data_IF_164642902051
#
_entry.id   IF_164642902051
#
_cell.length_a   1.000
_cell.length_b   1.000
_cell.length_c   1.000
_cell.angle_alpha   90.00
_cell.angle_beta   90.00
_cell.angle_gamma   90.00
#
_symmetry.space_group_name_H-M   'P 1'
#
loop_
_entity.id
_entity.type
_entity.pdbx_description
1 polymer ?
#
# COMPACT_ATOMS: atom_id res chain seq x y z
N UNK A 1 -8.21 -17.03 14.84
CA UNK A 1 -8.44 -15.80 13.56
C UNK A 1 -8.76 -16.39 12.72
N UNK A 2 -8.56 -17.65 11.97
CA UNK A 2 -8.78 -18.02 10.53
C UNK A 2 -10.26 -18.25 10.66
N UNK A 3 -11.54 -18.23 11.43
CA UNK A 3 -12.62 -18.47 11.84
C UNK A 3 -13.30 -17.15 11.01
N UNK A 4 -12.74 -15.81 11.44
CA UNK A 4 -13.24 -14.54 10.84
C UNK A 4 -13.02 -14.54 9.26
N UNK A 5 -12.60 -15.20 8.47
CA UNK A 5 -11.93 -14.54 7.22
C UNK A 5 -13.25 -14.91 6.31
N UNK A 6 -14.05 -15.93 6.18
CA UNK A 6 -15.24 -16.22 5.56
C UNK A 6 -16.26 -14.86 5.25
N UNK A 7 -16.37 -14.64 3.83
CA UNK A 7 -17.09 -13.57 3.31
C UNK A 7 -16.16 -12.56 2.72
N UNK A 8 -14.82 -12.56 3.48
CA UNK A 8 -13.52 -11.07 2.94
C UNK A 8 -13.60 -11.59 1.82
N UNK A 9 -13.54 -10.24 1.10
CA UNK A 9 -13.09 -9.93 -0.61
C UNK A 9 -11.79 -9.29 -0.46
N UNK A 10 -10.74 -10.17 -1.19
CA UNK A 10 -9.24 -9.27 -1.58
C UNK A 10 -9.22 -9.29 -3.18
N UNK A 11 -8.89 -8.02 -3.51
CA UNK A 11 -8.52 -7.50 -4.51
C UNK A 11 -7.07 -7.73 -4.51
N UNK A 12 -6.71 -8.10 -5.92
CA UNK A 12 -5.16 -7.54 -6.15
C UNK A 12 -4.69 -7.41 -7.28
N UNK A 13 -3.66 -6.24 -7.40
CA UNK A 13 -3.10 -5.75 -8.59
C UNK A 13 -1.48 -6.33 -8.58
N UNK A 14 -1.34 -7.05 -10.02
CA UNK A 14 -0.14 -7.59 -9.84
C UNK A 14 0.61 -7.68 -11.58
N UNK A 15 1.62 -7.08 -12.00
CA UNK A 15 2.02 -7.48 -13.23
C UNK A 15 1.65 -9.25 -13.48
N UNK A 16 1.23 -9.56 -14.64
CA UNK A 16 1.22 -10.78 -15.51
C UNK A 16 2.58 -11.45 -14.62
N UNK A 17 3.70 -11.16 -15.31
CA UNK A 17 4.36 -11.36 -15.00
C UNK A 17 4.97 -12.02 -13.61
N UNK A 18 4.42 -11.30 -12.59
CA UNK A 18 4.94 -11.33 -11.23
C UNK A 18 3.72 -12.56 -10.79
N UNK A 19 2.48 -12.29 -10.89
CA UNK A 19 1.18 -13.45 -11.20
C UNK A 19 1.85 -14.65 -11.87
N UNK A 20 2.26 -14.87 -12.34
CA UNK A 20 3.32 -16.34 -13.63
C UNK A 20 3.64 -16.77 -12.10
N UNK A 21 5.20 -15.75 -11.76
CA UNK A 21 6.74 -15.95 -11.03
C UNK A 21 5.92 -16.35 -9.59
N UNK A 22 5.21 -16.15 -9.01
CA UNK A 22 4.51 -16.23 -7.65
C UNK A 22 4.14 -17.42 -7.60
N UNK A 23 2.88 -17.83 -8.66
CA UNK A 23 1.97 -18.86 -8.77
C UNK A 23 0.66 -18.21 -7.78
N UNK A 24 0.29 -16.78 -8.06
CA UNK A 24 -0.67 -15.93 -7.25
C UNK A 24 -1.86 -17.01 -7.48
N UNK A 25 -2.13 -17.99 -8.60
CA UNK A 25 -3.40 -18.54 -8.55
C UNK A 25 -3.66 -19.89 -7.51
N UNK A 26 -2.18 -20.25 -6.99
CA UNK A 26 -3.03 -20.81 -5.74
C UNK A 26 -2.98 -20.29 -4.35
N UNK A 27 -2.23 -19.19 -4.60
CA UNK A 27 -2.93 -17.78 -3.36
C UNK A 27 -3.99 -18.15 -3.64
N UNK A 28 -4.82 -17.80 -4.59
CA UNK A 28 -5.92 -17.34 -4.46
C UNK A 28 -7.19 -18.24 -4.52
N UNK A 29 -6.54 -20.00 -4.88
CA UNK A 29 -7.55 -20.97 -4.30
C UNK A 29 -7.46 -21.44 -2.89
N UNK A 30 -6.41 -21.22 -2.18
CA UNK A 30 -6.12 -20.63 -1.13
C UNK A 30 -6.95 -20.12 0.18
N UNK A 31 -7.00 -18.93 -0.79
CA UNK A 31 -8.29 -18.02 -0.04
C UNK A 31 -9.52 -18.69 -0.06
N UNK A 32 -9.86 -19.28 -1.89
CA UNK A 32 -11.12 -19.15 -1.61
C UNK A 32 -11.81 -20.51 -0.94
N UNK A 33 -10.88 -21.51 -0.68
CA UNK A 33 -11.10 -22.99 0.34
C UNK A 33 -11.19 -22.24 1.41
N UNK A 34 -10.72 -21.04 1.92
CA UNK A 34 -11.44 -20.46 3.32
C UNK A 34 -12.61 -19.39 3.36
N UNK A 35 -13.03 -19.51 2.20
CA UNK A 35 -14.06 -18.71 2.29
C UNK A 35 -14.02 -17.00 1.76
N UNK A 36 -13.03 -16.72 1.18
CA UNK A 36 -11.91 -15.56 1.25
C UNK A 36 -12.39 -15.43 -0.63
N UNK A 37 -12.90 -14.29 -1.11
CA UNK A 37 -13.15 -13.93 -2.27
C UNK A 37 -11.79 -13.14 -2.78
N UNK A 38 -11.41 -13.74 -4.35
CA UNK A 38 -9.81 -12.98 -4.58
C UNK A 38 -10.31 -12.43 -5.80
N UNK A 39 -9.81 -11.16 -6.19
CA UNK A 39 -10.28 -10.45 -7.61
C UNK A 39 -9.48 -10.26 -8.25
N UNK A 40 -8.82 -10.12 -8.93
CA UNK A 40 -8.19 -9.14 -9.86
C UNK A 40 -8.74 -7.77 -10.42
N UNK A 41 -8.18 -6.66 -9.94
CA UNK A 41 -8.28 -5.48 -9.66
C UNK A 41 -8.04 -4.84 -11.80
N UNK A 42 -8.91 -4.14 -12.10
CA UNK A 42 -8.43 -3.81 -13.12
C UNK A 42 -8.57 -2.04 -13.30
N UNK A 43 -7.19 -1.61 -12.81
CA UNK A 43 -7.16 0.02 -12.59
C UNK A 43 -7.83 1.15 -13.80
N UNK A 44 -7.59 0.47 -15.11
CA UNK A 44 -8.62 1.03 -15.95
C UNK A 44 -9.74 1.47 -15.77
N UNK A 45 -10.22 0.79 -14.71
CA UNK A 45 -11.92 0.76 -14.65
C UNK A 45 -11.98 1.49 -13.28
N UNK A 46 -13.31 2.10 -12.78
CA UNK A 46 -13.73 2.34 -11.09
C UNK A 46 -13.13 1.07 -10.60
N UNK A 47 -12.25 1.82 -9.25
CA UNK A 47 -12.07 0.43 -7.95
C UNK A 47 -13.45 0.73 -7.42
N UNK A 48 -14.58 1.29 -7.40
CA UNK A 48 -16.00 1.36 -6.66
C UNK A 48 -16.55 0.17 -7.21
N UNK A 49 -16.45 0.17 -8.73
CA UNK A 49 -17.54 -1.07 -9.19
C UNK A 49 -17.01 -2.36 -8.97
N UNK A 50 -15.69 -2.65 -8.79
CA UNK A 50 -14.80 -3.53 -8.27
C UNK A 50 -15.18 -4.28 -6.68
N UNK A 51 -15.56 -2.91 -5.87
CA UNK A 51 -15.75 -3.45 -4.38
C UNK A 51 -17.19 -3.87 -3.90
N UNK A 52 -17.20 -3.64 -2.48
CA UNK A 52 -16.65 -3.56 -1.97
C UNK A 52 -15.42 -4.26 -1.96
N UNK A 53 -14.58 -3.91 -1.27
CA UNK A 53 -12.70 -4.77 -0.68
C UNK A 53 -12.23 -4.61 0.48
N UNK A 54 -12.05 -5.71 1.24
CA UNK A 54 -11.54 -5.61 2.87
C UNK A 54 -10.20 -5.54 2.36
N UNK A 55 -9.76 -5.90 1.85
CA UNK A 55 -7.97 -6.09 1.55
C UNK A 55 -7.37 -5.98 0.08
N UNK A 56 -6.77 -5.00 -0.09
CA UNK A 56 -5.81 -4.86 -1.36
C UNK A 56 -4.19 -5.54 -1.10
N UNK A 57 -4.29 -6.76 -2.24
CA UNK A 57 -2.37 -6.56 -2.59
C UNK A 57 -2.17 -6.12 -3.53
N UNK A 58 -0.83 -5.02 -3.65
CA UNK A 58 -0.86 -4.75 -4.56
C UNK A 58 0.67 -4.80 -4.71
N UNK A 59 1.74 -4.17 -6.25
CA UNK A 59 2.65 -4.27 -6.73
C UNK A 59 2.96 -3.21 -7.88
N UNK A 60 2.44 -1.83 -7.45
CA UNK A 60 2.45 -0.79 -7.94
C UNK A 60 4.05 -0.27 -8.38
N UNK A 61 4.63 -0.71 -8.02
CA UNK A 61 6.31 -0.21 -8.16
C UNK A 61 6.52 0.29 -9.31
N UNK A 62 6.74 -0.22 -10.65
CA UNK A 62 7.11 0.44 -12.00
C UNK A 62 6.21 1.30 -11.96
N UNK A 63 4.70 0.67 -12.41
CA UNK A 63 3.94 2.00 -12.65
C UNK A 63 3.72 3.08 -11.57
N UNK A 64 4.26 3.33 -10.53
CA UNK A 64 4.68 4.74 -9.28
C UNK A 64 5.86 5.39 -10.06
N UNK A 65 6.69 4.44 -10.85
CA UNK A 65 7.89 4.72 -10.93
C UNK A 65 7.66 5.50 -12.53
N UNK A 66 6.62 5.52 -13.34
CA UNK A 66 6.48 5.71 -14.46
C UNK A 66 5.65 7.21 -14.69
N UNK A 67 4.93 6.73 -13.37
CA UNK A 67 3.91 8.24 -13.03
C UNK A 67 5.15 9.21 -12.61
N UNK A 68 5.90 8.79 -12.20
CA UNK A 68 6.94 10.46 -11.48
C UNK A 68 8.11 10.28 -12.51
N UNK A 69 8.12 9.70 -14.19
CA UNK A 69 8.52 10.06 -14.72
C UNK A 69 7.32 10.99 -15.86
N UNK A 70 6.09 11.52 -15.56
CA UNK A 70 4.68 12.30 -16.13
C UNK A 70 4.69 10.99 -17.24
N UNK A 71 4.67 9.70 -17.10
CA UNK A 71 3.04 8.52 -17.88
C UNK A 71 2.24 9.12 -17.73
N UNK A 72 1.68 9.70 -18.52
CA UNK A 72 0.11 10.11 -18.29
C UNK A 72 -1.05 8.86 -17.84
N UNK A 73 -0.76 8.05 -18.34
CA UNK A 73 -1.31 6.51 -17.91
C UNK A 73 -1.39 6.23 -16.34
N UNK A 74 -0.46 6.11 -16.53
CA UNK A 74 0.35 5.57 -14.82
C UNK A 74 -0.24 6.69 -14.14
N UNK A 75 -0.17 8.21 -14.44
CA UNK A 75 -0.06 9.26 -13.23
C UNK A 75 -1.78 8.73 -13.19
N UNK A 76 -2.57 8.58 -14.14
CA UNK A 76 -4.33 8.26 -13.99
C UNK A 76 -4.51 7.21 -13.01
N UNK A 77 -3.79 5.86 -13.28
CA UNK A 77 -3.73 4.78 -12.44
C UNK A 77 -3.72 4.88 -11.17
N UNK A 78 -2.67 5.98 -10.69
CA UNK A 78 -2.30 5.94 -9.51
C UNK A 78 -2.67 6.76 -8.80
N UNK A 79 -3.66 7.75 -9.48
CA UNK A 79 -4.73 8.79 -8.67
C UNK A 79 -5.75 7.87 -8.41
N UNK A 80 -6.67 7.59 -9.36
CA UNK A 80 -7.44 7.15 -9.47
C UNK A 80 -7.57 5.38 -8.51
N UNK A 81 -6.15 5.06 -7.67
CA UNK A 81 -5.82 4.02 -6.84
C UNK A 81 -5.98 5.23 -5.38
N UNK A 82 -5.21 6.34 -5.25
CA UNK A 82 -5.32 6.32 -3.81
C UNK A 82 -6.93 7.14 -3.81
N UNK A 83 -7.34 7.85 -4.77
CA UNK A 83 -8.98 8.28 -4.62
C UNK A 83 -9.55 6.87 -4.13
N UNK A 84 -9.70 5.75 -4.42
CA UNK A 84 -10.11 4.89 -3.53
C UNK A 84 -9.79 4.63 -2.12
N UNK A 85 -8.25 4.55 -2.28
CA UNK A 85 -7.73 4.42 -0.85
C UNK A 85 -8.60 5.48 0.56
N UNK A 86 -8.07 6.67 -0.13
CA UNK A 86 -8.66 8.06 0.91
C UNK A 86 -10.48 7.91 0.81
N UNK A 87 -11.03 7.33 0.10
CA UNK A 87 -12.80 7.09 0.17
C UNK A 87 -12.92 6.21 1.42
N UNK A 88 -12.07 4.78 0.88
CA UNK A 88 -12.08 3.49 2.10
C UNK A 88 -11.42 3.23 3.10
N UNK A 89 -11.16 4.01 4.09
CA UNK A 89 -10.15 3.73 5.25
C UNK A 89 -9.94 2.64 5.54
N UNK A 90 -11.40 1.99 5.73
CA UNK A 90 -11.78 0.07 6.19
C UNK A 90 -10.63 -0.88 5.06
N UNK A 91 -10.59 -0.55 3.85
CA UNK A 91 -10.25 -1.25 2.78
C UNK A 91 -8.09 -1.58 3.43
N UNK A 92 -7.93 -2.55 3.79
CA UNK A 92 -6.34 -2.59 4.27
C UNK A 92 -5.91 -2.82 2.97
N UNK A 93 -4.68 -1.68 2.94
CA UNK A 93 -3.63 -1.64 1.90
C UNK A 93 -2.11 -2.62 2.33
N UNK A 94 -2.15 -3.60 1.22
CA UNK A 94 -0.46 -4.32 1.59
C UNK A 94 -0.20 -3.95 0.29
N UNK A 95 1.05 -3.04 0.13
CA UNK A 95 0.94 -2.30 1.30
C UNK A 95 1.20 -0.62 1.01
N UNK A 96 0.85 0.19 1.96
CA UNK A 96 0.45 1.40 1.74
C UNK A 96 1.27 2.72 0.78
N UNK A 97 0.81 2.94 -0.33
CA UNK A 97 1.56 4.02 -1.27
C UNK A 97 2.72 4.97 -0.96
N UNK A 98 2.15 5.23 0.53
CA UNK A 98 3.77 6.06 1.16
C UNK A 98 4.90 5.21 1.73
N UNK A 99 4.76 4.33 2.08
CA UNK A 99 5.36 2.99 2.26
C UNK A 99 6.33 2.40 0.96
N UNK A 100 6.11 2.33 0.12
CA UNK A 100 6.33 1.96 -1.28
C UNK A 100 7.23 3.01 -2.24
N UNK A 101 6.94 4.36 -2.01
CA UNK A 101 6.97 5.44 -2.28
C UNK A 101 9.04 5.41 -1.76
N UNK A 102 8.60 5.42 0.05
CA UNK A 102 10.06 5.19 0.62
C UNK A 102 10.94 4.24 0.21
N UNK A 103 10.73 2.99 -0.11
CA UNK A 103 11.40 2.00 -1.06
C UNK A 103 12.24 1.94 -2.32
N UNK A 104 10.57 3.19 -2.69
CA UNK A 104 12.02 3.81 -4.26
C UNK A 104 13.57 4.24 -4.45
N UNK A 105 13.11 5.16 -2.87
CA UNK A 105 14.21 5.92 -2.89
C UNK A 105 15.51 5.31 -2.35
N UNK A 106 16.43 4.11 -2.75
CA UNK A 106 17.53 3.79 -2.21
C UNK A 106 18.30 4.92 -0.58
N UNK A 107 18.11 6.13 -1.18
CA UNK A 107 18.71 7.15 -0.11
C UNK A 107 17.85 7.25 1.29
N UNK A 108 16.41 7.29 1.05
CA UNK A 108 15.72 7.31 2.08
C UNK A 108 15.56 5.92 2.75
N UNK A 109 15.57 4.94 1.85
CA UNK A 109 15.31 3.39 2.22
C UNK A 109 16.50 3.10 3.40
N UNK A 110 17.91 3.61 2.85
CA UNK A 110 18.85 3.62 4.12
C UNK A 110 19.11 4.73 5.01
N UNK A 111 18.29 5.43 4.94
CA UNK A 111 18.43 6.63 5.85
C UNK A 111 17.48 5.88 7.06
N UNK A 112 16.40 5.43 6.96
CA UNK A 112 15.32 4.60 7.23
C UNK A 112 15.95 3.45 7.87
N UNK A 113 16.90 2.46 7.51
CA UNK A 113 17.33 1.67 7.99
C UNK A 113 18.53 2.38 9.47
N UNK A 114 19.27 2.98 9.01
CA UNK A 114 20.50 3.50 9.89
C UNK A 114 19.45 4.42 10.93
N UNK A 115 18.18 4.73 10.68
CA UNK A 115 17.53 5.38 11.42
C UNK A 115 17.05 3.92 12.87
N UNK A 116 16.62 3.14 11.96
CA UNK A 116 15.85 1.61 13.10
C UNK A 116 17.15 1.52 13.81
N UNK A 117 18.42 0.84 13.10
CA UNK A 117 19.62 0.54 13.76
C UNK A 117 19.78 1.69 14.67
N UNK A 118 20.02 2.91 14.44
CA UNK A 118 20.35 3.85 16.37
C UNK A 118 19.36 3.13 17.31
N UNK A 119 17.94 3.50 16.69
CA UNK A 119 17.21 3.01 17.72
C UNK A 119 17.16 1.70 18.15
N UNK A 120 17.44 0.66 17.73
CA UNK A 120 17.79 -0.57 18.55
C UNK A 120 18.92 -0.86 18.90
N UNK A 121 19.66 0.05 18.54
CA UNK A 121 21.29 0.43 19.41
C UNK A 121 21.49 0.76 21.43
N UNK A 122 20.58 1.74 20.91
CA UNK A 122 19.95 2.86 22.17
C UNK A 122 18.91 2.45 23.25
N UNK A 123 17.81 1.23 22.47
CA UNK A 123 17.12 0.33 23.61
C UNK A 123 17.69 -1.14 23.63
N UNK A 124 18.92 -1.45 23.34
CA UNK A 124 19.38 -2.37 23.51
C UNK A 124 19.83 -2.55 25.25
N UNK A 125 20.12 -1.24 25.48
CA UNK A 125 20.91 -1.21 27.23
C UNK A 125 19.99 -1.11 28.36
N UNK A 126 18.66 -0.96 27.74
CA UNK A 126 17.26 -0.75 28.87
C UNK A 126 16.48 -2.33 28.57
N UNK A 127 17.05 -3.33 29.37
CA UNK A 127 16.60 -4.39 29.36
C UNK A 127 14.81 -4.73 28.56
N UNK A 128 14.48 -5.36 28.26
CA UNK A 128 13.06 -5.65 27.81
C UNK A 128 12.20 -5.80 26.39
N UNK A 129 11.86 -6.72 25.70
CA UNK A 129 11.00 -7.07 24.62
C UNK A 129 9.59 -6.83 24.62
N UNK A 130 9.27 -5.59 25.70
CA UNK A 130 7.63 -5.50 26.08
C UNK A 130 7.38 -4.05 25.35
N UNK A 131 8.04 -3.35 24.66
CA UNK A 131 7.85 -2.08 23.99
C UNK A 131 7.59 -1.80 22.24
N UNK A 132 8.06 -3.01 21.75
CA UNK A 132 7.73 -3.40 20.28
C UNK A 132 6.11 -3.15 19.99
N UNK A 133 5.54 -3.57 21.12
CA UNK A 133 4.34 -3.02 20.68
C UNK A 133 3.69 -1.68 20.93
N UNK A 134 3.95 -0.88 21.23
CA UNK A 134 3.51 0.52 21.95
C UNK A 134 3.87 1.41 20.40
N UNK A 135 5.46 0.87 19.17
CA UNK A 135 5.64 1.24 18.30
C UNK A 135 4.84 1.02 17.05
N UNK A 136 3.91 0.28 16.92
CA UNK A 136 2.92 0.23 15.97
C UNK A 136 1.63 1.36 15.88
N UNK A 137 1.71 1.49 17.37
CA UNK A 137 0.67 2.82 17.48
C UNK A 137 0.92 3.94 17.37
N UNK A 138 2.10 4.41 17.64
CA UNK A 138 2.97 5.60 17.60
C UNK A 138 2.88 6.21 16.53
N UNK A 139 3.75 4.89 15.46
CA UNK A 139 3.72 5.72 14.05
C UNK A 139 2.12 5.64 13.22
N UNK A 140 1.29 5.27 13.83
CA UNK A 140 -0.06 5.53 13.19
C UNK A 140 -0.65 6.88 13.25
N UNK A 141 0.22 7.08 14.40
CA UNK A 141 -0.66 8.79 15.50
C UNK A 141 0.30 9.75 14.84
N UNK A 142 1.51 9.75 14.44
CA UNK A 142 2.43 10.74 13.67
C UNK A 142 1.61 10.98 12.29
N UNK A 143 1.07 12.10 12.03
CA UNK A 143 0.69 12.00 10.36
C UNK A 143 1.55 12.69 9.93
N UNK A 144 2.56 11.87 9.08
CA UNK A 144 3.41 12.26 7.79
C UNK A 144 2.66 13.35 7.53
N UNK A 145 3.02 14.43 7.60
CA UNK A 145 3.46 15.89 7.57
C UNK A 145 4.13 15.64 6.01
N UNK A 146 3.34 15.25 4.95
CA UNK A 146 3.71 15.08 3.43
C UNK A 146 3.17 16.27 3.20
N UNK A 147 4.19 17.35 2.37
CA UNK A 147 4.00 18.61 1.78
C UNK A 147 2.90 17.63 0.46
N UNK A 148 1.73 18.84 0.46
CA UNK A 148 0.98 18.17 -0.75
C UNK A 148 1.84 18.87 -2.27
N UNK A 149 2.32 17.36 -3.07
CA UNK A 149 3.09 18.11 -4.25
C UNK A 149 2.72 19.26 -4.80
N UNK A 150 3.48 20.04 -5.49
CA UNK A 150 2.75 21.21 -6.11
C UNK A 150 1.48 21.30 -7.06
N UNK A 151 1.51 19.78 -7.77
CA UNK A 151 0.50 19.85 -8.96
C UNK A 151 -1.14 19.68 -8.35
N UNK A 152 -0.97 19.60 -6.70
CA UNK A 152 -2.04 19.89 -6.23
C UNK A 152 -2.68 20.99 -5.96
N UNK A 153 -1.63 22.00 -6.14
CA UNK A 153 -2.14 23.28 -6.39
C UNK A 153 -2.39 24.18 -7.49
N UNK A 154 -3.14 23.74 -8.47
CA UNK A 154 -3.62 24.21 -9.67
C UNK A 154 -4.59 25.07 -9.24
N UNK A 155 -4.47 26.69 -9.66
CA UNK A 155 -5.08 27.79 -9.52
C UNK A 155 -6.77 27.26 -9.87
N UNK A 156 -7.50 27.85 -9.28
CA UNK A 156 -8.71 27.59 -9.76
C UNK A 156 -8.94 29.03 -10.47
N UNK A 157 -8.97 28.80 -11.62
CA UNK A 157 -9.50 29.82 -12.56
C UNK A 157 -11.16 30.66 -12.26
N UNK A 158 -10.92 30.89 -11.32
CA UNK A 158 -12.00 31.98 -11.39
C UNK A 158 -13.04 32.45 -13.00
N UNK A 159 -14.20 32.06 -13.22
CA UNK A 159 -14.56 32.63 -14.31
C UNK A 159 -14.10 34.18 -14.51
#
# INVERSE_FOLDING_TARGET
>A
MQTFLKGKRVGYWLSEKKIKKLNFQAFAELCRKRGIEVVQLNLSRPVEEQGPLDVIIHKLTDVILEADQNDSQSLELVHRFQEYIDAHPETIVLDPLPAIRTLLDRSKSYELIRKIEAYMKDHRSEGGFGHLGQLGNSIREQPLKFAKPEWLMAPTLTR
#
